data_IF_252749588098
#
_entry.id   IF_252749588098
#
_cell.length_a   1.000
_cell.length_b   1.000
_cell.length_c   1.000
_cell.angle_alpha   90.00
_cell.angle_beta   90.00
_cell.angle_gamma   90.00
#
_symmetry.space_group_name_H-M   'P 1'
#
loop_
_entity.id
_entity.type
_entity.pdbx_description
1 polymer ?
#
# COMPACT_ATOMS: atom_id res chain seq x y z
N UNK A 1 -17.92 22.77 -0.27
CA UNK A 1 -16.68 23.37 -1.01
C UNK A 1 -16.67 21.73 -1.89
N UNK A 2 -16.84 21.64 -3.53
CA UNK A 2 -16.56 20.72 -4.20
C UNK A 2 -15.07 20.66 -4.69
N UNK A 3 -14.52 19.17 -4.18
CA UNK A 3 -13.62 19.07 -4.79
C UNK A 3 -13.65 18.54 -6.36
N UNK A 4 -13.17 18.60 -6.90
CA UNK A 4 -12.99 18.56 -8.41
C UNK A 4 -11.60 17.37 -8.63
N UNK A 5 -11.53 16.16 -9.38
CA UNK A 5 -10.43 15.59 -9.06
C UNK A 5 -9.65 16.12 -10.28
N UNK A 6 -8.35 16.31 -10.69
CA UNK A 6 -7.53 17.12 -11.43
C UNK A 6 -6.81 15.88 -12.23
N UNK A 7 -6.56 14.65 -11.36
CA UNK A 7 -5.51 13.38 -12.10
C UNK A 7 -5.45 12.51 -11.41
N UNK A 8 -5.21 11.46 -11.78
CA UNK A 8 -4.54 10.08 -10.90
C UNK A 8 -3.42 9.39 -11.82
N UNK A 9 -2.40 9.10 -10.31
CA UNK A 9 -1.32 8.65 -10.17
C UNK A 9 -1.52 7.54 -9.89
N UNK A 10 -0.90 5.76 -11.16
CA UNK A 10 -1.11 4.85 -10.09
C UNK A 10 0.41 4.54 -10.09
N UNK A 11 0.95 3.97 -8.78
CA UNK A 11 2.14 3.42 -8.45
C UNK A 11 2.29 1.84 -8.41
N UNK A 12 2.70 1.46 -8.53
CA UNK A 12 3.06 0.03 -8.79
C UNK A 12 4.42 -0.15 -7.62
N UNK A 13 4.03 -1.33 -6.74
CA UNK A 13 5.50 -1.89 -6.00
C UNK A 13 5.56 -3.33 -6.29
N UNK A 14 6.51 -4.13 -6.06
CA UNK A 14 6.86 -4.87 -5.81
C UNK A 14 8.46 -5.31 -5.13
N UNK A 15 8.10 -6.08 -4.01
CA UNK A 15 9.91 -5.95 -2.90
C UNK A 15 9.51 -7.92 -2.70
N UNK A 16 10.84 -8.23 -2.42
CA UNK A 16 10.96 -9.77 -2.28
C UNK A 16 11.90 -9.73 -1.28
N UNK A 17 11.25 -10.67 -0.12
CA UNK A 17 11.96 -10.71 1.26
C UNK A 17 13.29 -11.66 0.90
N UNK A 18 13.99 -11.25 0.73
CA UNK A 18 15.71 -12.09 0.82
C UNK A 18 16.67 -11.91 1.99
N UNK A 19 15.55 -11.80 3.14
CA UNK A 19 16.87 -11.64 4.58
C UNK A 19 15.98 -12.71 5.40
N UNK A 20 16.49 -13.51 6.44
CA UNK A 20 15.81 -14.59 7.31
C UNK A 20 15.61 -13.93 8.58
N UNK A 21 14.80 -12.73 8.82
CA UNK A 21 14.98 -12.25 9.88
C UNK A 21 13.84 -13.02 10.86
N UNK A 22 13.96 -13.05 12.23
CA UNK A 22 13.26 -13.32 13.27
C UNK A 22 11.51 -12.67 13.48
N UNK A 23 11.45 -11.57 13.07
CA UNK A 23 10.12 -10.60 12.65
C UNK A 23 9.31 -11.40 11.52
N UNK A 24 8.20 -12.36 11.47
CA UNK A 24 7.67 -12.78 10.59
C UNK A 24 6.60 -11.60 9.90
N UNK A 25 6.92 -10.51 9.88
CA UNK A 25 6.30 -9.17 9.54
C UNK A 25 6.77 -8.12 8.68
N UNK A 26 6.31 -7.96 7.25
CA UNK A 26 6.54 -6.28 6.47
C UNK A 26 5.79 -5.41 6.73
N UNK A 27 5.93 -4.25 6.80
CA UNK A 27 4.75 -3.23 6.48
C UNK A 27 5.34 -1.94 5.39
N UNK A 28 4.36 -1.69 4.64
CA UNK A 28 4.62 -0.86 3.50
C UNK A 28 4.00 0.69 3.98
N UNK A 29 4.42 1.69 4.38
CA UNK A 29 4.07 3.32 4.22
C UNK A 29 3.61 3.75 3.42
N UNK A 30 2.58 4.15 2.93
CA UNK A 30 1.99 4.93 1.95
C UNK A 30 1.71 6.42 1.98
N UNK A 31 2.71 7.17 1.81
CA UNK A 31 3.04 8.55 2.39
C UNK A 31 1.87 9.31 1.19
N UNK A 32 1.10 10.66 1.67
CA UNK A 32 0.44 11.73 0.59
C UNK A 32 0.39 12.68 1.64
N UNK A 33 0.07 13.65 0.82
CA UNK A 33 -0.20 15.19 0.99
C UNK A 33 -2.11 15.14 1.28
N UNK A 34 -2.68 15.05 2.31
CA UNK A 34 -3.93 15.34 2.64
C UNK A 34 -4.58 16.32 2.13
N UNK A 35 -3.72 17.53 2.08
CA UNK A 35 -4.21 18.94 1.82
C UNK A 35 -4.57 19.05 0.04
N UNK A 36 -3.51 18.12 -0.84
CA UNK A 36 -3.55 18.47 -2.00
C UNK A 36 -3.82 17.01 -3.16
N UNK A 37 -3.56 15.66 -2.44
CA UNK A 37 -4.13 14.46 -2.68
C UNK A 37 -4.65 13.59 -1.39
N UNK A 38 -5.39 12.69 -2.61
CA UNK A 38 -6.34 10.97 -1.31
C UNK A 38 -5.47 9.57 -2.18
N UNK A 39 -5.28 9.31 -1.36
CA UNK A 39 -4.80 8.01 -1.89
C UNK A 39 -5.95 6.19 -1.61
N UNK A 40 -5.66 5.62 -2.75
CA UNK A 40 -6.21 4.80 -2.45
C UNK A 40 -5.38 3.26 -2.73
N UNK A 41 -5.79 2.33 -2.13
CA UNK A 41 -4.78 0.73 -2.16
C UNK A 41 -5.93 0.14 -3.16
N UNK A 42 -5.17 -0.01 -4.31
CA UNK A 42 -6.30 -0.46 -5.49
C UNK A 42 -6.24 -1.99 -4.93
N UNK A 43 -4.74 -2.53 -4.40
CA UNK A 43 -4.83 -4.04 -4.50
C UNK A 43 -3.59 -3.99 -3.79
N UNK A 44 -3.34 -5.00 -2.88
CA UNK A 44 -2.03 -5.58 -2.02
C UNK A 44 -2.56 -7.14 -1.86
N UNK A 45 -0.97 -7.69 -2.02
CA UNK A 45 -0.70 -8.99 -1.64
C UNK A 45 0.26 -9.65 -1.23
N UNK A 46 0.37 -10.64 -0.90
CA UNK A 46 2.09 -11.57 -0.94
C UNK A 46 1.68 -13.25 -1.41
N UNK A 47 2.54 -13.64 -2.17
CA UNK A 47 3.08 -14.19 -2.69
C UNK A 47 3.91 -14.73 -1.94
N UNK A 48 3.99 -15.76 -1.09
CA UNK A 48 4.52 -17.07 -0.45
C UNK A 48 5.09 -18.08 -1.20
N UNK A 49 6.39 -18.37 -1.07
CA UNK A 49 7.34 -18.82 -1.82
C UNK A 49 7.00 -20.19 -2.67
N UNK A 50 5.89 -20.76 -2.18
CA UNK A 50 4.93 -22.11 -2.44
C UNK A 50 4.05 -21.69 -3.85
N UNK A 51 4.21 -20.04 -3.92
CA UNK A 51 3.57 -19.98 -5.30
C UNK A 51 1.98 -19.00 -4.47
N UNK A 52 1.60 -19.67 -3.58
CA UNK A 52 0.22 -19.27 -2.92
C UNK A 52 -0.01 -17.67 -2.69
N UNK A 53 -0.91 -17.33 -3.15
CA UNK A 53 -1.26 -15.74 -3.21
C UNK A 53 -2.21 -15.40 -1.54
N UNK A 54 -1.40 -14.64 -0.86
CA UNK A 54 -2.93 -14.00 -0.29
C UNK A 54 -2.96 -12.54 0.38
N UNK A 55 -4.06 -12.10 -0.59
CA UNK A 55 -4.36 -10.65 -0.71
C UNK A 55 -4.63 -10.09 0.76
N UNK A 56 -4.03 -8.85 0.92
CA UNK A 56 -4.69 -8.14 1.42
C UNK A 56 -5.82 -7.73 2.36
N UNK A 57 -6.39 -8.16 3.49
CA UNK A 57 -7.23 -7.45 4.13
C UNK A 57 -7.68 -6.58 4.39
N UNK A 58 -8.98 -5.92 4.50
CA UNK A 58 -9.39 -4.31 5.29
C UNK A 58 -8.39 -4.38 6.80
N UNK A 59 -8.72 -5.22 7.37
CA UNK A 59 -8.32 -5.27 8.48
C UNK A 59 -6.63 -5.26 8.88
N UNK A 60 -5.84 -5.53 7.40
CA UNK A 60 -4.64 -5.43 7.87
C UNK A 60 -3.98 -4.18 7.28
N UNK A 61 -5.14 -3.00 7.02
CA UNK A 61 -4.73 -1.93 6.49
C UNK A 61 -5.26 -0.71 7.93
N UNK A 62 -4.02 0.00 8.36
CA UNK A 62 -4.73 1.31 9.17
C UNK A 62 -4.48 2.93 8.35
N UNK A 63 -5.38 3.31 8.49
CA UNK A 63 -5.25 4.68 7.73
C UNK A 63 -5.03 5.88 9.18
N UNK A 64 -4.05 6.34 8.86
CA UNK A 64 -3.64 7.67 9.41
C UNK A 64 -4.27 9.35 8.50
N UNK A 65 -3.96 10.61 8.87
CA UNK A 65 -4.21 11.54 8.43
C UNK A 65 -2.97 12.13 7.17
N UNK A 66 -1.80 11.66 7.19
CA UNK A 66 -0.52 11.74 6.46
C UNK A 66 0.09 10.49 5.92
N UNK A 67 -0.90 9.29 6.08
CA UNK A 67 -0.33 7.91 5.56
C UNK A 67 -1.36 7.20 6.07
N UNK A 68 -1.29 6.25 5.03
CA UNK A 68 -1.62 4.70 4.98
C UNK A 68 -0.32 3.32 5.46
N UNK A 69 -0.40 2.82 6.29
CA UNK A 69 0.11 1.62 6.82
C UNK A 69 -0.67 -0.23 6.35
N UNK A 70 -0.14 -0.77 5.14
CA UNK A 70 -0.16 -2.11 4.94
C UNK A 70 0.65 -3.07 5.55
N UNK A 71 0.20 -3.96 6.68
CA UNK A 71 0.92 -5.14 7.41
C UNK A 71 0.59 -6.33 6.12
N UNK A 72 1.75 -7.00 6.14
CA UNK A 72 1.73 -8.36 5.80
C UNK A 72 2.37 -9.16 6.69
N UNK A 73 1.17 -9.82 7.46
CA UNK A 73 2.04 -11.19 8.28
C UNK A 73 2.31 -12.34 7.51
N UNK A 74 3.32 -12.79 8.31
CA UNK A 74 4.04 -13.71 8.16
C UNK A 74 4.57 -14.31 7.09
N UNK A 75 5.43 -12.96 6.99
CA UNK A 75 6.33 -12.90 5.77
C UNK A 75 7.30 -13.97 6.20
N UNK A 76 8.39 -14.44 5.08
CA UNK A 76 9.22 -15.57 4.78
C UNK A 76 10.28 -14.89 3.90
N UNK A 77 11.58 -15.86 4.36
CA UNK A 77 12.42 -16.02 3.00
C UNK A 77 11.86 -16.55 1.95
N UNK A 78 12.03 -15.06 0.52
CA UNK A 78 11.47 -15.72 -0.78
C UNK A 78 9.82 -15.30 -0.96
N UNK A 79 9.79 -14.62 -0.04
CA UNK A 79 7.80 -14.14 0.50
C UNK A 79 8.46 -12.80 -0.65
N UNK A 80 7.50 -12.57 -1.50
CA UNK A 80 7.13 -11.69 -2.81
C UNK A 80 5.95 -10.76 -2.13
N UNK A 81 5.92 -9.49 -2.20
CA UNK A 81 4.39 -8.52 -1.86
C UNK A 81 4.35 -7.44 -2.80
N UNK A 82 3.65 -7.63 -3.37
CA UNK A 82 2.94 -6.97 -4.77
C UNK A 82 1.73 -5.82 -3.94
N UNK A 83 2.10 -4.27 -4.47
CA UNK A 83 0.58 -3.86 -3.84
C UNK A 83 0.34 -2.85 -5.51
N UNK A 84 -0.51 -1.97 -5.51
CA UNK A 84 -0.64 -1.00 -6.23
C UNK A 84 -1.56 0.22 -5.50
N UNK A 85 -0.70 1.40 -5.86
CA UNK A 85 -1.43 2.67 -4.93
C UNK A 85 -2.35 3.55 -6.05
N UNK A 86 -3.03 4.20 -6.15
CA UNK A 86 -4.00 5.25 -6.67
C UNK A 86 -3.55 6.51 -5.92
N UNK A 87 -2.69 7.69 -6.55
CA UNK A 87 -2.88 8.59 -5.29
C UNK A 87 -4.31 9.98 -6.54
N UNK A 88 -5.00 10.23 -5.95
CA UNK A 88 -5.97 10.88 -6.18
C UNK A 88 -5.22 13.06 -6.20
N UNK A 89 -5.32 13.71 -7.11
CA UNK A 89 -4.99 15.57 -6.64
C UNK A 89 -6.06 15.78 -6.98
N UNK A 90 -6.52 16.73 -5.48
CA UNK A 90 -7.64 17.44 -5.42
C UNK A 90 -6.95 19.18 -5.79
N UNK A 91 -7.79 19.15 -7.21
CA UNK A 91 -7.73 21.00 -7.74
C UNK A 91 -8.04 21.76 -6.51
N UNK A 92 -7.19 22.36 -6.27
CA UNK A 92 -7.80 23.84 -5.36
C UNK A 92 -8.02 24.78 -6.01
N UNK A 93 -9.41 24.63 -5.36
CA UNK A 93 -10.29 26.23 -6.01
C UNK A 93 -9.72 27.91 -5.56
N UNK A 94 -9.53 28.52 -6.02
CA UNK A 94 -8.97 29.66 -4.98
C UNK A 94 -10.23 30.62 -5.26
#
# INVERSE_FOLDING_TARGET
VSIEHEGNVDVYGVLEITNDQKDTFAEIQIQYDPEVEDVQIVYAQQIDPDGSMRPVALHDIRDFPEHKIIFFPEVTYGTVIEYQVRYVVKKLQV
#
